data_IF_670369250972
#
_entry.id   IF_670369250972
#
_cell.length_a   1.000
_cell.length_b   1.000
_cell.length_c   1.000
_cell.angle_alpha   90.00
_cell.angle_beta   90.00
_cell.angle_gamma   90.00
#
_symmetry.space_group_name_H-M   'P 1'
#
loop_
_entity.id
_entity.type
_entity.pdbx_description
1 polymer ?
#
# COMPACT_ATOMS: atom_id res chain seq x y z
N UNK A 1 -28.19 -14.02 -45.25
CA UNK A 1 -28.89 -15.11 -46.23
C UNK A 1 -28.12 -14.29 -47.31
N UNK A 2 -27.39 -14.59 -48.33
CA UNK A 2 -26.82 -14.46 -49.33
C UNK A 2 -26.74 -15.07 -50.50
N UNK A 3 -26.02 -14.95 -51.60
CA UNK A 3 -26.18 -15.59 -52.97
C UNK A 3 -27.64 -16.14 -53.28
N UNK A 4 -28.23 -15.38 -53.44
CA UNK A 4 -29.84 -14.95 -54.07
C UNK A 4 -30.16 -14.23 -54.73
N UNK A 5 -31.33 -14.19 -55.73
CA UNK A 5 -32.14 -13.02 -56.43
C UNK A 5 -32.42 -12.29 -55.11
N UNK A 6 -32.24 -10.99 -54.96
CA UNK A 6 -33.45 -10.00 -53.99
C UNK A 6 -34.26 -10.25 -53.41
N UNK A 7 -35.27 -10.49 -54.37
CA UNK A 7 -36.69 -10.75 -53.97
C UNK A 7 -37.18 -12.15 -53.91
N UNK A 8 -36.34 -13.16 -53.95
CA UNK A 8 -36.04 -14.59 -54.04
C UNK A 8 -35.98 -14.88 -52.24
N UNK A 9 -34.80 -13.86 -52.14
CA UNK A 9 -34.47 -13.91 -50.62
C UNK A 9 -35.29 -13.12 -49.55
N UNK A 10 -36.03 -12.19 -50.15
CA UNK A 10 -37.35 -11.91 -48.78
C UNK A 10 -38.11 -12.27 -49.06
N UNK A 11 -38.33 -13.51 -49.89
CA UNK A 11 -39.34 -14.08 -49.95
C UNK A 11 -38.81 -15.43 -49.05
N UNK A 12 -37.80 -15.90 -49.31
CA UNK A 12 -37.08 -17.07 -47.80
C UNK A 12 -37.06 -16.66 -47.17
N UNK A 13 -36.48 -15.51 -46.45
CA UNK A 13 -36.22 -14.84 -45.37
C UNK A 13 -37.78 -14.84 -44.62
N UNK A 14 -38.68 -13.93 -45.41
CA UNK A 14 -40.40 -14.07 -44.70
C UNK A 14 -40.91 -15.50 -44.61
N UNK A 15 -40.69 -16.63 -45.38
CA UNK A 15 -41.09 -17.82 -44.88
C UNK A 15 -40.56 -18.46 -43.74
N UNK A 16 -39.20 -18.84 -43.52
CA UNK A 16 -38.58 -19.44 -41.96
C UNK A 16 -38.56 -17.95 -41.44
N UNK A 17 -39.15 -17.13 -41.11
CA UNK A 17 -39.62 -15.81 -40.02
C UNK A 17 -40.92 -16.55 -39.53
N UNK A 18 -41.81 -16.81 -40.63
CA UNK A 18 -43.28 -17.58 -40.36
C UNK A 18 -43.30 -18.96 -39.69
N UNK A 19 -42.76 -19.79 -40.08
CA UNK A 19 -42.03 -21.07 -40.09
C UNK A 19 -41.71 -21.31 -38.37
N UNK A 20 -40.52 -20.38 -37.88
CA UNK A 20 -40.30 -20.60 -36.83
C UNK A 20 -40.94 -19.52 -35.28
N UNK A 21 -41.52 -18.60 -35.86
CA UNK A 21 -42.97 -17.91 -35.23
C UNK A 21 -43.10 -18.22 -34.00
N UNK A 22 -43.46 -19.33 -33.98
CA UNK A 22 -44.24 -19.99 -32.74
C UNK A 22 -43.73 -21.26 -32.03
N UNK A 23 -42.09 -21.23 -32.40
CA UNK A 23 -41.39 -22.25 -31.76
C UNK A 23 -40.84 -20.88 -30.64
N UNK A 24 -40.98 -21.20 -29.23
CA UNK A 24 -40.47 -20.64 -27.86
C UNK A 24 -39.18 -20.80 -27.74
N UNK A 25 -38.87 -21.32 -28.25
CA UNK A 25 -37.43 -22.74 -27.90
C UNK A 25 -35.97 -22.06 -28.70
N UNK A 26 -36.74 -21.57 -29.73
CA UNK A 26 -35.72 -21.15 -31.52
C UNK A 26 -35.86 -19.74 -32.00
N UNK A 27 -35.41 -18.91 -31.41
CA UNK A 27 -35.58 -17.66 -31.67
C UNK A 27 -34.48 -17.23 -32.95
N UNK A 28 -34.91 -17.09 -34.24
CA UNK A 28 -34.61 -16.89 -35.14
C UNK A 28 -33.88 -15.32 -35.92
N UNK A 29 -33.20 -15.00 -36.21
CA UNK A 29 -32.93 -13.29 -36.48
C UNK A 29 -32.48 -13.30 -37.48
N UNK A 30 -33.39 -13.22 -38.84
CA UNK A 30 -32.95 -12.84 -39.67
C UNK A 30 -32.40 -12.08 -41.05
N UNK A 31 -31.29 -12.02 -41.46
CA UNK A 31 -30.44 -10.99 -41.99
C UNK A 31 -30.47 -11.10 -43.73
N UNK A 32 -30.65 -10.13 -44.22
CA UNK A 32 -30.62 -10.03 -45.87
C UNK A 32 -29.58 -8.54 -46.13
N UNK A 33 -28.71 -8.72 -45.33
CA UNK A 33 -27.57 -7.24 -46.01
C UNK A 33 -27.42 -7.18 -47.64
N UNK A 34 -27.12 -6.12 -48.13
CA UNK A 34 -26.81 -5.62 -49.17
C UNK A 34 -25.37 -5.92 -49.44
N UNK A 35 -24.51 -5.60 -50.67
CA UNK A 35 -23.42 -5.92 -51.02
C UNK A 35 -22.76 -5.20 -49.60
N UNK A 36 -21.42 -4.67 -49.54
CA UNK A 36 -20.91 -3.70 -48.71
C UNK A 36 -21.61 -3.50 -47.53
N UNK A 37 -22.74 -4.28 -47.03
CA UNK A 37 -23.24 -4.08 -45.17
C UNK A 37 -22.85 -4.78 -44.73
N UNK A 38 -22.56 -3.93 -43.66
CA UNK A 38 -21.74 -5.28 -42.29
C UNK A 38 -22.94 -5.53 -41.49
N UNK A 39 -23.15 -6.75 -41.47
CA UNK A 39 -24.26 -7.27 -39.91
C UNK A 39 -23.74 -7.29 -38.60
N UNK A 40 -24.24 -6.55 -38.07
CA UNK A 40 -23.57 -6.62 -36.46
C UNK A 40 -24.26 -7.09 -35.30
N UNK A 41 -23.78 -8.19 -35.01
CA UNK A 41 -23.59 -9.21 -34.67
C UNK A 41 -22.78 -9.01 -32.77
N UNK A 42 -23.68 -8.87 -31.72
CA UNK A 42 -23.44 -8.43 -30.22
C UNK A 42 -23.50 -9.87 -29.72
N UNK A 43 -22.03 -10.15 -29.19
CA UNK A 43 -22.04 -11.45 -28.32
C UNK A 43 -21.23 -10.66 -26.97
N UNK A 44 -22.10 -11.40 -25.90
CA UNK A 44 -21.97 -11.27 -24.61
C UNK A 44 -21.25 -12.15 -24.30
N UNK A 45 -19.84 -12.21 -24.21
CA UNK A 45 -18.86 -13.52 -23.87
C UNK A 45 -18.65 -12.96 -22.14
N UNK A 46 -19.10 -13.84 -21.32
CA UNK A 46 -18.57 -13.75 -19.49
C UNK A 46 -16.60 -14.21 -20.25
N UNK A 47 -16.09 -13.29 -19.20
CA UNK A 47 -14.25 -13.05 -18.89
C UNK A 47 -14.34 -13.81 -17.72
N UNK A 48 -13.91 -15.24 -18.06
CA UNK A 48 -13.02 -16.28 -16.81
C UNK A 48 -12.04 -15.95 -16.91
N UNK A 49 -11.66 -15.77 -15.89
CA UNK A 49 -9.89 -15.65 -15.22
C UNK A 49 -9.73 -16.78 -14.75
N UNK A 50 -8.63 -17.03 -14.60
CA UNK A 50 -7.46 -18.03 -13.82
C UNK A 50 -7.10 -17.92 -13.26
N UNK A 51 -7.20 -17.93 -12.11
CA UNK A 51 -5.90 -17.54 -10.60
C UNK A 51 -4.94 -18.90 -11.13
N UNK A 52 -3.25 -18.60 -10.60
CA UNK A 52 -2.33 -19.20 -11.08
C UNK A 52 -1.79 -18.82 -9.83
N UNK A 53 -0.65 -20.11 -9.68
CA UNK A 53 0.55 -19.90 -8.70
C UNK A 53 -0.36 -19.57 -7.13
N UNK A 54 1.04 -19.02 -5.94
CA UNK A 54 0.34 -19.58 -4.69
C UNK A 54 -1.03 -18.95 -4.29
N UNK A 55 -1.38 -17.78 -5.11
CA UNK A 55 -3.30 -17.36 -5.44
C UNK A 55 -3.87 -18.52 -5.31
N UNK A 56 -3.83 -19.53 -5.99
CA UNK A 56 -4.61 -20.57 -6.06
C UNK A 56 -4.37 -22.09 -4.86
N UNK A 57 -3.65 -21.35 -3.99
CA UNK A 57 -2.84 -22.39 -3.09
C UNK A 57 -3.93 -22.53 -2.07
N UNK A 58 -4.77 -21.60 -1.64
CA UNK A 58 -5.84 -21.87 -0.16
C UNK A 58 -7.47 -22.24 -1.06
N UNK A 59 -8.35 -22.75 -1.23
CA UNK A 59 -9.57 -22.82 -1.16
C UNK A 59 -10.06 -21.55 -1.17
N UNK A 60 -10.73 -21.00 -2.37
CA UNK A 60 -11.59 -19.57 -2.09
C UNK A 60 -12.81 -19.73 -1.29
N UNK A 61 -12.93 -18.57 -0.50
CA UNK A 61 -14.02 -18.18 0.68
C UNK A 61 -14.98 -17.22 -0.22
N UNK A 62 -15.75 -17.78 0.06
CA UNK A 62 -16.88 -16.78 -0.55
C UNK A 62 -17.18 -15.04 0.13
N UNK A 63 -16.78 -13.87 -0.79
CA UNK A 63 -16.11 -13.11 -0.41
C UNK A 63 -14.76 -12.07 -0.03
N UNK A 64 -14.25 -13.45 -0.59
CA UNK A 64 -12.46 -12.84 -0.58
C UNK A 64 -12.04 -12.56 -1.92
N UNK A 65 -11.52 -10.85 -1.51
CA UNK A 65 -11.06 -10.08 -2.35
C UNK A 65 -9.86 -10.69 -2.81
N UNK A 66 -9.38 -11.09 -4.03
CA UNK A 66 -8.17 -11.61 -4.62
C UNK A 66 -7.32 -10.33 -5.40
N UNK A 67 -6.29 -10.05 -4.86
CA UNK A 67 -5.22 -8.53 -5.63
C UNK A 67 -3.86 -9.52 -6.27
N UNK A 68 -4.11 -9.06 -7.50
CA UNK A 68 -2.93 -9.68 -8.30
C UNK A 68 -2.83 -8.83 -9.67
N UNK A 69 -1.67 -9.29 -10.53
CA UNK A 69 -1.54 -9.06 -11.59
C UNK A 69 -2.23 -9.76 -12.47
N UNK A 70 -3.37 -9.18 -13.42
CA UNK A 70 -4.00 -9.85 -14.72
C UNK A 70 -3.25 -9.79 -15.73
N UNK A 71 -2.92 -10.96 -16.36
CA UNK A 71 -2.28 -11.48 -17.70
C UNK A 71 -3.24 -11.76 -18.71
N UNK A 72 -3.28 -11.09 -19.65
CA UNK A 72 -4.01 -11.04 -20.90
C UNK A 72 -3.03 -11.98 -22.01
N UNK A 73 -3.13 -13.33 -22.22
CA UNK A 73 -2.62 -13.69 -23.81
C UNK A 73 -3.91 -14.54 -24.71
N UNK A 74 -3.87 -13.60 -25.19
CA UNK A 74 -4.77 -14.17 -26.43
C UNK A 74 -6.43 -13.28 -25.87
N UNK A 75 -7.34 -14.30 -25.75
CA UNK A 75 -8.99 -14.42 -24.82
C UNK A 75 -8.47 -15.49 -23.80
N UNK A 76 -7.59 -15.73 -23.04
CA UNK A 76 -7.15 -16.24 -21.61
C UNK A 76 -6.63 -14.94 -21.29
N UNK A 77 -7.61 -15.04 -19.94
CA UNK A 77 -7.43 -14.09 -18.59
C UNK A 77 -6.45 -15.27 -17.66
N UNK A 78 -5.49 -14.87 -17.14
CA UNK A 78 -4.90 -15.01 -15.92
C UNK A 78 -4.42 -14.29 -14.78
N UNK A 79 -4.73 -14.60 -13.71
CA UNK A 79 -4.40 -13.80 -12.66
C UNK A 79 -3.33 -14.32 -11.39
N UNK A 80 -1.93 -13.12 -11.49
CA UNK A 80 -1.14 -13.90 -11.07
C UNK A 80 -0.49 -13.11 -9.79
N UNK A 81 0.66 -13.58 -9.07
CA UNK A 81 1.55 -12.54 -8.08
C UNK A 81 2.86 -11.91 -9.13
N UNK A 82 2.53 -11.01 -8.81
CA UNK A 82 3.97 -10.31 -9.40
C UNK A 82 5.32 -11.26 -9.48
N UNK A 83 5.74 -11.38 -8.45
CA UNK A 83 6.67 -12.52 -8.19
C UNK A 83 6.71 -13.66 -9.34
N UNK A 84 5.65 -14.34 -9.46
CA UNK A 84 5.77 -15.55 -10.61
C UNK A 84 5.07 -15.05 -11.75
N UNK A 85 5.51 -14.13 -12.30
CA UNK A 85 5.20 -13.73 -13.60
C UNK A 85 5.68 -14.34 -14.46
N UNK A 86 7.58 -14.57 -13.99
CA UNK A 86 8.05 -15.05 -15.13
C UNK A 86 8.02 -16.39 -15.00
N UNK A 87 7.41 -16.96 -14.18
CA UNK A 87 7.14 -18.28 -14.07
C UNK A 87 6.46 -19.31 -15.04
N UNK A 88 5.47 -18.21 -14.91
CA UNK A 88 3.77 -18.36 -15.81
C UNK A 88 3.45 -18.33 -17.14
N UNK A 89 4.35 -16.64 -17.38
CA UNK A 89 4.48 -15.95 -18.29
C UNK A 89 5.89 -16.00 -18.82
N UNK A 90 5.89 -15.56 -20.23
CA UNK A 90 7.10 -15.57 -20.86
C UNK A 90 7.51 -14.01 -21.36
N UNK A 91 7.53 -12.98 -19.53
CA UNK A 91 7.67 -11.90 -18.71
C UNK A 91 8.58 -12.28 -18.14
N UNK A 92 10.28 -11.84 -18.62
CA UNK A 92 10.96 -11.33 -17.34
C UNK A 92 10.50 -9.98 -16.46
N UNK A 93 10.82 -9.98 -15.08
CA UNK A 93 10.64 -9.36 -14.26
C UNK A 93 12.26 -8.95 -14.02
N UNK A 94 12.31 -7.93 -14.00
CA UNK A 94 13.07 -7.14 -13.61
C UNK A 94 13.31 -6.19 -12.25
N UNK A 95 13.77 -6.38 -11.73
CA UNK A 95 14.17 -5.56 -10.43
C UNK A 95 15.23 -4.58 -10.51
N UNK A 96 15.34 -3.18 -10.43
CA UNK A 96 16.41 -2.80 -10.73
C UNK A 96 16.95 -1.96 -9.20
N UNK A 97 18.50 -1.96 -8.93
CA UNK A 97 18.48 -1.68 -7.82
C UNK A 97 20.13 -0.34 -8.33
N UNK A 98 19.90 0.20 -7.26
CA UNK A 98 20.90 1.65 -7.10
C UNK A 98 21.36 1.44 -6.02
N UNK A 99 22.72 2.18 -6.63
CA UNK A 99 23.92 2.32 -5.30
C UNK A 99 24.18 3.97 -6.00
N UNK A 100 24.36 4.66 -5.06
CA UNK A 100 25.04 6.17 -5.23
C UNK A 100 26.20 6.28 -4.04
N UNK A 101 27.50 6.47 -4.15
CA UNK A 101 28.21 6.95 -3.54
C UNK A 101 28.55 8.52 -3.34
N UNK A 102 28.74 8.95 -2.01
CA UNK A 102 28.17 10.47 -2.17
C UNK A 102 29.90 10.60 -0.89
N UNK A 103 30.47 11.98 -1.28
CA UNK A 103 31.76 12.04 -0.81
C UNK A 103 31.24 12.81 0.86
N UNK A 104 31.63 12.37 2.02
CA UNK A 104 31.13 12.29 3.07
C UNK A 104 31.87 12.49 4.33
N UNK A 105 32.67 13.83 4.67
CA UNK A 105 33.63 13.68 6.07
C UNK A 105 33.30 13.87 7.15
N UNK A 106 31.92 14.24 7.09
CA UNK A 106 31.15 14.06 8.68
C UNK A 106 30.96 12.74 9.23
N UNK A 107 31.18 12.64 10.81
CA UNK A 107 31.04 11.19 11.97
C UNK A 107 29.57 10.34 11.47
N UNK A 108 29.69 9.33 11.89
CA UNK A 108 28.46 8.86 11.64
C UNK A 108 27.53 9.67 12.25
N UNK A 109 27.40 10.27 13.70
CA UNK A 109 26.48 11.00 14.29
C UNK A 109 25.63 11.97 13.61
N UNK A 110 26.90 12.54 12.72
CA UNK A 110 26.00 13.73 12.32
C UNK A 110 25.37 13.12 11.31
N UNK A 111 25.25 12.26 10.70
CA UNK A 111 24.74 11.74 9.31
C UNK A 111 23.46 11.08 9.97
N UNK A 112 23.54 10.41 11.44
CA UNK A 112 22.26 10.20 12.07
C UNK A 112 21.51 11.67 12.61
N UNK A 113 22.04 12.62 13.20
CA UNK A 113 21.31 13.56 13.07
C UNK A 113 20.20 14.39 11.87
N UNK A 114 21.21 13.93 10.68
CA UNK A 114 20.03 14.77 9.92
C UNK A 114 19.32 14.05 9.21
N UNK A 115 19.69 12.41 9.10
CA UNK A 115 18.67 11.53 8.91
C UNK A 115 17.63 11.37 9.62
N UNK A 116 17.59 11.61 11.22
CA UNK A 116 16.71 11.83 11.91
C UNK A 116 15.74 12.81 11.99
N UNK A 117 15.79 13.97 11.41
CA UNK A 117 15.58 15.33 11.08
C UNK A 117 14.72 14.95 9.80
N UNK A 118 14.61 14.33 8.82
CA UNK A 118 14.32 13.51 7.69
C UNK A 118 13.12 13.06 7.89
N UNK A 119 13.52 11.87 8.26
CA UNK A 119 12.48 10.92 8.49
C UNK A 119 11.83 10.78 10.06
N UNK A 120 13.03 11.22 11.18
CA UNK A 120 11.84 11.38 12.29
C UNK A 120 12.15 9.89 12.71
N UNK A 121 12.49 8.44 12.45
CA UNK A 121 12.87 7.69 13.18
C UNK A 121 13.85 6.72 12.15
N UNK A 122 14.97 6.69 12.51
CA UNK A 122 16.23 6.04 11.38
C UNK A 122 16.28 4.65 12.62
N UNK A 123 16.36 3.44 11.96
CA UNK A 123 16.33 2.21 12.05
C UNK A 123 18.02 1.95 11.78
N UNK A 124 18.76 1.88 12.81
CA UNK A 124 20.30 1.17 12.83
C UNK A 124 20.02 -0.23 12.87
N UNK A 125 21.12 -0.73 11.12
CA UNK A 125 21.05 -2.22 10.88
C UNK A 125 22.64 -2.13 11.38
N UNK A 126 23.81 -1.66 11.68
CA UNK A 126 25.15 -2.01 11.74
C UNK A 126 25.49 -1.08 12.04
N UNK A 127 26.61 -1.64 13.38
CA UNK A 127 27.09 -0.37 14.34
C UNK A 127 28.91 -1.27 14.10
N UNK A 128 29.51 -0.87 13.55
CA UNK A 128 30.72 -1.01 13.30
C UNK A 128 31.78 -0.04 13.17
N UNK A 129 33.32 -0.08 14.06
CA UNK A 129 34.01 0.87 13.59
C UNK A 129 34.18 1.76 12.18
N UNK A 130 34.07 1.53 11.35
CA UNK A 130 34.43 1.58 10.02
C UNK A 130 33.22 1.78 9.43
N UNK A 131 32.39 1.34 9.55
CA UNK A 131 31.02 0.99 9.00
C UNK A 131 29.34 1.06 9.69
N UNK A 132 28.72 2.47 9.65
CA UNK A 132 27.48 2.12 10.12
C UNK A 132 26.62 2.05 9.26
N UNK A 133 25.37 1.16 9.39
CA UNK A 133 24.20 1.50 8.38
C UNK A 133 22.91 1.70 9.16
N UNK A 134 22.21 2.13 8.28
CA UNK A 134 21.20 3.13 8.66
C UNK A 134 19.87 2.99 7.26
N UNK A 135 18.78 2.53 8.48
CA UNK A 135 17.65 2.49 7.27
C UNK A 135 16.81 3.74 7.33
N UNK A 136 16.49 3.92 6.05
CA UNK A 136 15.31 5.38 6.21
C UNK A 136 13.92 4.92 5.71
N UNK A 137 13.07 5.70 5.82
CA UNK A 137 12.10 5.52 5.08
C UNK A 137 11.72 3.75 4.81
N UNK A 138 12.15 2.90 5.71
CA UNK A 138 12.04 1.54 5.77
C UNK A 138 12.71 0.86 4.52
N UNK A 139 13.04 1.27 3.44
CA UNK A 139 13.55 1.09 2.11
C UNK A 139 14.59 1.30 1.49
N UNK A 140 15.38 2.67 1.85
CA UNK A 140 16.26 2.86 1.38
C UNK A 140 17.90 2.94 2.24
N UNK A 141 18.77 2.01 2.35
CA UNK A 141 19.68 1.98 3.36
C UNK A 141 20.81 2.83 3.09
N UNK A 142 21.07 3.46 4.16
CA UNK A 142 22.60 4.74 4.22
C UNK A 142 23.62 3.69 5.10
N UNK A 143 25.04 3.75 4.09
CA UNK A 143 26.00 3.24 4.83
C UNK A 143 27.31 3.98 4.80
N UNK A 144 27.38 4.51 6.17
CA UNK A 144 28.53 5.82 6.30
C UNK A 144 29.78 4.67 6.76
N UNK A 145 30.85 5.79 5.64
CA UNK A 145 32.21 4.61 5.86
C UNK A 145 33.20 6.30 5.79
N UNK A 146 34.21 5.71 6.47
CA UNK A 146 34.95 7.20 6.51
C UNK A 146 35.09 7.76 5.14
N UNK A 147 35.12 8.98 4.92
CA UNK A 147 34.76 10.04 3.88
C UNK A 147 33.58 9.78 2.97
N UNK A 148 32.89 9.02 3.12
CA UNK A 148 31.92 8.26 2.20
C UNK A 148 30.74 7.38 2.69
N UNK A 149 29.63 8.11 1.88
CA UNK A 149 28.25 7.39 2.31
C UNK A 149 27.79 6.86 1.15
N UNK A 150 26.96 5.53 1.23
CA UNK A 150 26.49 4.56 0.21
C UNK A 150 24.89 4.61 0.71
N UNK A 151 24.55 4.99 -0.54
CA UNK A 151 22.65 5.00 -1.02
C UNK A 151 22.85 3.50 -1.51
N UNK A 152 21.77 2.62 -0.63
CA UNK A 152 21.46 1.89 -1.64
C UNK A 152 19.82 1.62 -1.66
N UNK A 153 18.90 1.61 -2.72
CA UNK A 153 17.92 1.02 -2.89
C UNK A 153 17.09 0.34 -3.94
N UNK A 154 15.91 -0.33 -3.84
CA UNK A 154 15.27 -0.74 -5.36
C UNK A 154 14.62 0.20 -5.56
N UNK A 155 14.85 0.29 -6.92
CA UNK A 155 14.11 1.43 -7.82
C UNK A 155 12.91 1.57 -7.94
N UNK A 156 11.96 2.43 -7.73
CA UNK A 156 10.15 2.62 -8.08
C UNK A 156 10.14 4.03 -7.73
N UNK A 157 9.23 4.61 -8.26
CA UNK A 157 8.74 5.98 -8.24
C UNK A 157 9.02 6.50 -6.39
N UNK A 158 8.31 5.74 -5.85
CA UNK A 158 8.17 5.91 -4.96
C UNK A 158 9.53 6.36 -3.63
N UNK A 159 10.38 5.35 -4.05
CA UNK A 159 11.98 4.89 -3.54
C UNK A 159 12.91 5.62 -4.01
N UNK A 160 12.52 6.33 -5.56
CA UNK A 160 13.41 7.30 -5.63
C UNK A 160 13.20 8.38 -5.27
N UNK A 161 11.90 8.84 -4.89
CA UNK A 161 12.14 10.47 -4.55
C UNK A 161 12.12 10.28 -2.90
N UNK A 162 12.14 8.84 -2.02
CA UNK A 162 12.82 9.06 -0.67
C UNK A 162 14.68 8.89 -0.75
N UNK A 163 15.15 8.64 -1.65
CA UNK A 163 16.58 8.49 -2.07
C UNK A 163 16.59 9.61 -2.52
N UNK A 164 16.34 10.65 -2.99
CA UNK A 164 16.21 11.82 -3.74
C UNK A 164 16.30 12.84 -2.41
N UNK A 165 15.80 12.57 -1.11
CA UNK A 165 15.79 12.87 -0.47
C UNK A 165 16.20 13.36 0.47
N UNK A 166 17.04 12.03 0.51
CA UNK A 166 17.84 11.55 1.63
C UNK A 166 19.29 12.19 1.20
N UNK A 167 19.38 11.84 -0.18
CA UNK A 167 20.54 12.67 -0.88
C UNK A 167 20.62 13.99 -0.77
N UNK A 168 19.62 14.73 -1.02
CA UNK A 168 20.00 16.37 -0.91
C UNK A 168 20.36 16.41 0.89
N UNK A 169 20.18 15.70 1.88
CA UNK A 169 19.94 15.66 3.37
C UNK A 169 21.64 15.41 3.35
N UNK A 170 21.84 14.63 2.70
CA UNK A 170 23.57 14.03 2.86
C UNK A 170 24.60 14.99 2.36
N UNK A 171 23.84 15.41 1.26
CA UNK A 171 24.51 16.37 0.81
C UNK A 171 25.05 18.19 1.12
N UNK A 172 23.34 18.16 1.88
CA UNK A 172 23.53 19.15 3.29
C UNK A 172 24.44 19.22 4.00
N UNK A 173 24.33 18.44 4.47
CA UNK A 173 25.26 17.43 6.00
C UNK A 173 26.91 17.58 5.68
N UNK A 174 26.84 17.35 4.26
CA UNK A 174 28.85 17.21 4.01
C UNK A 174 29.16 18.34 3.77
N UNK A 175 27.80 19.60 3.59
CA UNK A 175 28.75 21.05 3.01
C UNK A 175 28.64 21.81 4.86
N UNK A 176 27.48 21.72 5.49
CA UNK A 176 27.20 22.36 6.84
C UNK A 176 28.61 21.99 8.01
N UNK A 177 28.87 20.71 8.10
CA UNK A 177 29.93 19.76 8.95
C UNK A 177 29.25 19.78 9.84
N UNK A 178 30.20 19.65 10.88
CA UNK A 178 29.49 19.94 12.32
C UNK A 178 29.48 20.87 12.95
N UNK A 179 28.43 21.55 13.27
CA UNK A 179 28.00 23.00 14.26
C UNK A 179 28.63 22.88 15.54
N UNK A 180 28.97 24.44 15.58
CA UNK A 180 30.16 24.55 16.72
C UNK A 180 29.93 24.38 17.80
N UNK A 181 28.05 24.47 18.04
CA UNK A 181 28.03 24.15 19.56
C UNK A 181 27.67 22.78 19.57
N UNK A 182 28.23 21.95 18.68
CA UNK A 182 27.95 20.57 18.97
C UNK A 182 26.36 19.84 18.84
N UNK A 183 26.22 18.51 18.04
CA UNK A 183 24.87 18.13 17.53
C UNK A 183 23.74 18.39 18.75
N UNK A 184 22.62 19.16 18.60
CA UNK A 184 21.49 18.99 19.81
C UNK A 184 21.13 17.21 19.37
N UNK A 185 20.94 16.83 20.97
CA UNK A 185 20.39 15.25 21.29
C UNK A 185 19.08 15.12 20.71
N UNK A 186 19.00 14.97 19.59
CA UNK A 186 17.33 14.50 19.19
C UNK A 186 17.18 13.16 20.00
N UNK A 187 15.87 13.59 21.32
CA UNK A 187 15.60 12.76 21.97
C UNK A 187 14.43 11.63 21.67
N UNK A 188 14.23 10.64 21.76
CA UNK A 188 13.13 10.09 20.96
C UNK A 188 11.90 9.96 22.13
N UNK A 189 10.45 10.71 21.73
CA UNK A 189 9.47 10.62 23.11
C UNK A 189 9.86 9.21 24.10
N UNK A 190 10.44 9.45 25.11
CA UNK A 190 9.85 8.01 25.87
C UNK A 190 8.83 7.88 26.25
N UNK A 191 8.46 6.56 26.23
CA UNK A 191 6.66 5.73 26.33
C UNK A 191 6.03 6.23 27.48
N UNK A 192 6.68 6.71 28.50
CA UNK A 192 6.30 7.47 29.57
C UNK A 192 5.44 8.91 29.11
N UNK A 193 6.16 9.41 27.95
CA UNK A 193 5.65 10.79 28.00
C UNK A 193 4.27 10.73 27.20
N UNK A 194 4.65 9.99 25.94
CA UNK A 194 3.14 9.35 25.50
C UNK A 194 2.06 8.59 26.17
N UNK A 195 2.12 7.90 27.03
CA UNK A 195 1.79 7.51 27.84
C UNK A 195 1.11 8.31 28.79
N UNK A 196 1.71 9.44 29.22
CA UNK A 196 0.99 10.75 30.05
C UNK A 196 0.45 11.90 29.05
N UNK A 197 0.72 12.12 27.94
CA UNK A 197 0.29 13.00 27.13
C UNK A 197 -1.16 11.96 26.70
N UNK A 198 -1.02 11.06 26.38
CA UNK A 198 -2.55 9.76 25.91
C UNK A 198 -3.21 9.59 27.22
N UNK A 199 -2.94 10.16 28.56
CA UNK A 199 -3.85 10.26 29.23
C UNK A 199 -4.55 11.47 29.12
N UNK A 200 -3.44 12.93 29.60
CA UNK A 200 -4.65 14.17 29.27
C UNK A 200 -5.37 14.55 28.43
N UNK A 201 -5.04 13.69 27.46
CA UNK A 201 -5.82 13.90 25.80
C UNK A 201 -7.27 13.31 26.13
N UNK A 202 -7.36 12.17 26.18
CA UNK A 202 -8.28 11.56 27.12
C UNK A 202 -9.09 11.75 27.94
N UNK A 203 -8.77 12.21 29.25
CA UNK A 203 -9.43 12.55 30.18
C UNK A 203 -10.02 14.08 29.51
N UNK A 204 -9.27 15.09 29.16
CA UNK A 204 -9.45 16.49 28.69
C UNK A 204 -10.69 15.73 27.61
N UNK A 205 -10.70 14.91 26.72
CA UNK A 205 -12.38 14.64 25.83
C UNK A 205 -13.20 14.26 26.24
N UNK A 206 -12.95 12.97 27.37
CA UNK A 206 -13.94 12.19 27.79
C UNK A 206 -14.26 12.32 29.07
N UNK A 207 -13.60 13.12 29.89
CA UNK A 207 -13.69 13.35 31.24
C UNK A 207 -13.12 12.59 32.22
N UNK A 208 -12.56 12.85 33.26
CA UNK A 208 -11.73 11.88 34.21
C UNK A 208 -12.19 10.81 34.50
N UNK A 209 -13.31 10.36 33.96
CA UNK A 209 -13.27 8.88 34.39
C UNK A 209 -13.44 7.94 33.32
N UNK A 210 -13.01 8.09 32.10
CA UNK A 210 -13.01 7.53 31.23
C UNK A 210 -11.85 6.03 30.97
N UNK A 211 -10.58 6.42 32.31
CA UNK A 211 -10.20 5.65 32.24
C UNK A 211 -10.50 4.38 33.72
N UNK A 212 -10.19 3.06 33.56
CA UNK A 212 -10.30 1.86 34.48
C UNK A 212 -9.26 2.46 35.52
N UNK A 213 -8.08 2.90 35.53
CA UNK A 213 -6.87 3.16 36.29
C UNK A 213 -6.77 5.31 36.26
N UNK A 214 -6.75 5.85 37.12
CA UNK A 214 -6.28 7.01 37.19
C UNK A 214 -5.01 7.28 36.27
N UNK A 215 -4.22 6.50 36.58
CA UNK A 215 -2.93 6.58 35.45
C UNK A 215 -2.45 5.19 34.73
N UNK A 216 -2.05 5.64 33.34
CA UNK A 216 -1.86 4.52 32.53
C UNK A 216 -0.33 3.67 32.92
N UNK A 217 -0.37 2.93 33.30
CA UNK A 217 1.06 2.06 33.45
C UNK A 217 2.03 2.15 32.66
N UNK A 218 3.36 2.54 32.65
CA UNK A 218 4.22 2.48 32.15
C UNK A 218 4.32 1.57 31.39
N UNK A 219 4.49 0.06 31.78
CA UNK A 219 4.29 -1.10 30.98
C UNK A 219 2.92 -1.88 30.40
N UNK A 220 2.15 -0.95 30.37
CA UNK A 220 0.76 -1.74 29.78
C UNK A 220 0.90 -1.61 28.31
N UNK A 221 1.04 -2.63 27.77
CA UNK A 221 0.51 -2.75 26.12
C UNK A 221 -1.11 -2.74 25.53
N UNK A 222 -1.94 -2.20 26.68
CA UNK A 222 -3.27 -1.85 26.86
C UNK A 222 -3.72 -1.39 27.41
N UNK A 223 -4.36 -0.14 26.86
CA UNK A 223 -5.35 0.83 27.75
C UNK A 223 -7.04 1.26 27.29
N UNK A 224 -7.80 0.32 28.20
CA UNK A 224 -8.96 0.64 28.04
C UNK A 224 -9.99 1.84 28.21
N UNK A 225 -10.83 2.61 27.13
CA UNK A 225 -11.17 3.50 27.65
C UNK A 225 -12.72 3.51 27.66
N UNK A 226 -13.93 3.80 28.59
CA UNK A 226 -15.31 3.77 28.66
C UNK A 226 -15.60 5.30 28.24
N UNK A 227 -16.68 4.94 27.69
CA UNK A 227 -17.27 6.18 27.26
C UNK A 227 -18.54 5.91 27.12
N UNK A 228 -19.65 6.35 28.15
CA UNK A 228 -21.20 6.10 28.56
C UNK A 228 -21.17 4.29 28.62
N UNK A 229 -21.57 3.37 27.52
CA UNK A 229 -22.11 2.62 27.55
C UNK A 229 -21.09 1.54 26.83
N UNK A 230 -20.26 2.75 25.90
CA UNK A 230 -19.15 2.07 24.87
C UNK A 230 -17.84 1.65 25.29
N UNK A 231 -17.03 0.30 25.04
CA UNK A 231 -15.67 0.27 25.80
C UNK A 231 -15.20 0.11 24.29
N UNK A 232 -13.93 0.91 24.34
CA UNK A 232 -12.86 0.94 23.63
C UNK A 232 -11.63 0.38 23.84
N UNK A 233 -10.70 -0.43 23.48
CA UNK A 233 -9.40 -0.59 23.73
C UNK A 233 -8.53 -0.41 22.76
N UNK A 234 -7.73 0.26 23.17
CA UNK A 234 -6.77 0.91 22.81
C UNK A 234 -5.18 -0.52 22.91
N UNK A 235 -4.31 -0.60 21.93
CA UNK A 235 -3.23 -0.80 21.55
C UNK A 235 -2.17 -0.17 21.16
N UNK A 236 -1.10 -0.03 22.86
CA UNK A 236 -0.56 1.13 22.72
C UNK A 236 1.12 0.32 21.91
N UNK A 237 1.38 0.00 21.86
CA UNK A 237 2.29 -1.08 20.72
C UNK A 237 2.56 -0.46 19.26
N UNK A 238 1.26 -1.00 18.95
CA UNK A 238 0.78 -0.63 17.61
C UNK A 238 -0.02 0.46 16.84
N UNK A 239 -0.71 1.48 17.97
CA UNK A 239 -1.37 2.23 18.16
C UNK A 239 -2.80 2.11 17.04
N UNK A 240 -3.07 1.07 17.67
CA UNK A 240 -4.65 0.69 17.13
C UNK A 240 -5.62 0.57 18.06
N UNK A 241 -6.69 1.00 17.63
CA UNK A 241 -8.33 1.38 18.37
C UNK A 241 -9.01 0.21 17.77
N UNK A 242 -9.78 -0.74 18.87
CA UNK A 242 -10.63 -0.90 18.43
C UNK A 242 -12.15 -1.34 19.48
N UNK A 243 -13.17 -0.77 19.10
CA UNK A 243 -14.74 -0.86 19.95
C UNK A 243 -15.83 -1.71 19.08
N UNK A 244 -16.12 -2.36 19.56
CA UNK A 244 -17.33 -3.07 18.69
C UNK A 244 -18.20 -2.54 19.17
N UNK A 245 -18.97 -1.92 19.96
CA UNK A 245 -20.16 -1.01 20.51
C UNK A 245 -20.58 0.17 19.24
N UNK A 246 -19.45 1.29 18.64
CA UNK A 246 -19.39 2.24 18.27
C UNK A 246 -18.13 2.56 17.18
N UNK A 247 -18.72 2.79 16.01
CA UNK A 247 -17.30 3.33 15.10
C UNK A 247 -16.98 4.19 15.10
N UNK A 248 -18.18 4.99 15.08
CA UNK A 248 -17.78 6.72 15.34
C UNK A 248 -16.52 6.90 16.73
N UNK A 249 -16.88 6.40 17.91
CA UNK A 249 -16.00 6.54 18.89
C UNK A 249 -14.80 5.87 18.72
N UNK A 250 -14.54 4.51 17.81
CA UNK A 250 -13.11 4.27 17.66
C UNK A 250 -12.46 4.81 16.58
N UNK A 251 -13.09 6.15 15.71
CA UNK A 251 -12.56 6.56 14.43
C UNK A 251 -12.05 7.62 15.45
N UNK A 252 -12.90 8.15 16.33
CA UNK A 252 -12.32 9.60 17.21
C UNK A 252 -10.96 8.78 18.04
N UNK A 253 -10.62 8.41 18.84
CA UNK A 253 -9.84 7.77 19.11
C UNK A 253 -8.74 7.69 18.66
N UNK A 254 -8.91 6.89 17.22
CA UNK A 254 -7.79 6.45 16.28
C UNK A 254 -7.45 7.76 16.06
N UNK A 255 -7.59 9.02 15.68
CA UNK A 255 -7.65 9.54 14.89
C UNK A 255 -6.71 10.68 16.30
N UNK A 256 -7.21 10.42 17.12
CA UNK A 256 -6.74 11.45 18.39
C UNK A 256 -5.22 10.71 19.12
N UNK A 257 -5.19 9.36 19.29
CA UNK A 257 -4.04 8.59 19.00
C UNK A 257 -2.63 9.10 18.32
N UNK A 258 -3.11 9.23 17.12
CA UNK A 258 -2.51 9.38 16.27
C UNK A 258 -1.72 10.37 15.73
N UNK A 259 -2.81 11.74 16.16
CA UNK A 259 -2.13 12.91 16.26
C UNK A 259 -2.16 12.93 17.09
N UNK A 260 -1.59 12.68 18.01
CA UNK A 260 -0.65 12.77 19.49
C UNK A 260 0.72 11.96 19.08
N UNK A 261 0.73 11.03 18.81
CA UNK A 261 2.25 9.95 18.43
C UNK A 261 2.98 11.29 17.48
N UNK A 262 2.14 12.24 16.31
CA UNK A 262 2.79 12.65 15.21
C UNK A 262 3.64 13.90 16.12
N UNK A 263 2.65 14.61 16.78
CA UNK A 263 3.28 15.52 17.48
C UNK A 263 4.27 15.25 18.55
N UNK A 264 4.18 14.06 19.11
CA UNK A 264 5.39 13.87 20.25
C UNK A 264 6.52 12.85 19.68
N UNK A 265 6.03 12.57 18.41
CA UNK A 265 7.91 11.96 17.39
C UNK A 265 8.38 13.14 16.60
N UNK A 266 7.48 14.47 16.90
CA UNK A 266 7.69 15.53 16.05
C UNK A 266 9.28 16.41 16.29
N UNK A 267 9.40 16.13 17.47
CA UNK A 267 10.16 16.70 18.41
C UNK A 267 11.57 16.33 18.47
#
# INVERSE_FOLDING_TARGET
MVHGEQNEMLRLAGALQREYEDDETCRLELFTPKNCVPVNLRFRGEKIVKVLGSLARNLPKEGQSISGVLVKKNFAYHILTPGELPTYTELATTTVSQLISIPFTGSANLLKFHLTLLAGTVKLLVEEPNLVQFCVFGTVTVSWRPQQVHLEWQSNPTNDMYADAVQNVVLRAAMQGLPPRGLPQLVEPEKQHLHTALEITLQDAFGTHCLETDQIDPEASYVRVRVDSHVAEIDLDNLTVRCETNPKLEHIIRVMVHRLNHCISAV
#
